data_IF_009046948524
#
_entry.id   IF_009046948524
#
_cell.length_a   1.000
_cell.length_b   1.000
_cell.length_c   1.000
_cell.angle_alpha   90.00
_cell.angle_beta   90.00
_cell.angle_gamma   90.00
#
_symmetry.space_group_name_H-M   'P 1'
#
loop_
_entity.id
_entity.type
_entity.pdbx_description
1 polymer ?
#
# COMPACT_ATOMS: atom_id res chain seq x y z
N UNK A 1 -10.88 -61.10 21.02
CA UNK A 1 -9.47 -59.83 20.05
C UNK A 1 -10.37 -58.74 19.38
N UNK A 2 -10.51 -57.86 19.93
CA UNK A 2 -11.55 -56.54 19.67
C UNK A 2 -10.53 -55.69 19.58
N UNK A 3 -10.38 -54.51 18.42
CA UNK A 3 -10.19 -53.55 18.03
C UNK A 3 -11.01 -53.20 16.93
N UNK A 4 -11.81 -51.91 17.06
CA UNK A 4 -12.63 -51.25 15.72
C UNK A 4 -12.06 -50.23 15.05
N UNK A 5 -12.57 -49.97 13.97
CA UNK A 5 -11.77 -49.13 12.99
C UNK A 5 -12.23 -47.45 13.10
N UNK A 6 -11.39 -46.81 12.68
CA UNK A 6 -12.75 -45.41 12.17
C UNK A 6 -11.65 -45.56 10.54
N UNK A 7 -12.40 -45.25 8.89
CA UNK A 7 -11.83 -44.54 8.56
C UNK A 7 -11.61 -43.62 8.44
N UNK A 8 -10.56 -42.83 8.10
CA UNK A 8 -10.08 -41.07 8.26
C UNK A 8 -10.74 -40.98 7.16
N UNK A 9 -11.62 -40.09 7.43
CA UNK A 9 -12.59 -39.21 6.59
C UNK A 9 -11.39 -38.13 6.14
N UNK A 10 -10.68 -38.11 5.50
CA UNK A 10 -9.73 -36.62 4.81
C UNK A 10 -10.56 -36.06 4.16
N UNK A 11 -11.10 -34.65 5.16
CA UNK A 11 -11.73 -33.83 4.87
C UNK A 11 -11.56 -32.82 3.94
N UNK A 12 -12.07 -32.73 2.46
CA UNK A 12 -12.00 -31.84 1.09
C UNK A 12 -11.50 -30.95 1.59
N UNK A 13 -10.48 -30.74 1.12
CA UNK A 13 -9.32 -29.04 1.47
C UNK A 13 -10.35 -28.29 0.46
N UNK A 14 -11.57 -28.02 0.57
CA UNK A 14 -12.04 -26.86 0.13
C UNK A 14 -11.07 -26.02 -0.51
N UNK A 15 -10.23 -25.62 -1.20
CA UNK A 15 -9.39 -24.66 -1.36
C UNK A 15 -10.47 -23.41 -1.69
N UNK A 16 -10.38 -22.81 -0.91
CA UNK A 16 -11.20 -21.30 -1.19
C UNK A 16 -10.47 -20.84 -2.33
N UNK A 17 -11.52 -20.53 -3.32
CA UNK A 17 -10.74 -19.28 -4.15
C UNK A 17 -9.90 -17.98 -3.36
N UNK A 18 -8.90 -18.76 -3.45
CA UNK A 18 -7.87 -17.48 -3.07
C UNK A 18 -7.84 -16.55 -4.14
N UNK A 19 -8.39 -15.53 -4.72
CA UNK A 19 -8.68 -14.42 -4.97
C UNK A 19 -7.22 -14.09 -5.20
N UNK A 20 -6.71 -14.36 -6.13
CA UNK A 20 -5.03 -14.09 -7.25
C UNK A 20 -5.05 -12.56 -6.40
N UNK A 21 -4.10 -12.46 -5.74
CA UNK A 21 -3.60 -11.51 -5.09
C UNK A 21 -2.31 -11.11 -5.50
N UNK A 22 -2.40 -10.26 -6.72
CA UNK A 22 -1.69 -9.54 -7.81
C UNK A 22 -1.01 -8.79 -6.71
N UNK A 23 0.78 -9.19 -6.50
CA UNK A 23 1.45 -8.03 -5.87
C UNK A 23 1.81 -6.74 -6.84
N UNK A 24 0.95 -5.51 -6.39
CA UNK A 24 1.29 -4.52 -7.31
C UNK A 24 2.54 -4.18 -7.09
N UNK A 25 3.47 -3.16 -8.03
CA UNK A 25 4.65 -2.88 -8.15
C UNK A 25 4.59 -1.54 -7.20
N UNK A 26 5.69 -1.27 -7.00
CA UNK A 26 5.39 0.41 -6.42
C UNK A 26 4.80 1.71 -7.04
N UNK A 27 5.09 1.56 -8.50
CA UNK A 27 3.78 2.10 -9.29
C UNK A 27 2.97 2.35 -9.54
N UNK A 28 2.63 0.75 -9.57
CA UNK A 28 1.00 0.61 -9.77
C UNK A 28 0.34 0.70 -8.31
N UNK A 29 0.80 0.52 -7.46
CA UNK A 29 0.05 0.22 -5.97
C UNK A 29 -0.15 2.03 -5.75
N UNK A 30 0.89 3.29 -6.48
CA UNK A 30 0.75 4.37 -6.33
C UNK A 30 -0.31 5.29 -6.81
N UNK A 31 -0.24 4.39 -8.48
CA UNK A 31 -1.16 5.20 -9.18
C UNK A 31 -2.67 4.16 -8.79
N UNK A 32 -2.97 3.02 -8.28
CA UNK A 32 -4.38 2.69 -8.12
C UNK A 32 -4.48 3.91 -6.81
N UNK A 33 -3.47 4.11 -5.72
CA UNK A 33 -3.99 5.23 -4.80
C UNK A 33 -4.21 6.15 -4.89
N UNK A 34 -3.88 6.81 -6.14
CA UNK A 34 -3.88 8.26 -6.26
C UNK A 34 -5.62 7.98 -7.23
N UNK A 35 -6.22 7.19 -7.77
CA UNK A 35 -7.75 7.40 -8.63
C UNK A 35 -8.40 7.40 -7.06
N UNK A 36 -8.09 5.88 -5.68
CA UNK A 36 -8.74 6.19 -4.90
C UNK A 36 -8.57 7.35 -3.97
N UNK A 37 -7.69 7.84 -3.66
CA UNK A 37 -7.96 9.11 -3.28
C UNK A 37 -8.60 10.53 -3.94
N UNK A 38 -8.80 10.10 -5.07
CA UNK A 38 -9.99 10.82 -6.16
C UNK A 38 -11.35 10.87 -6.01
N UNK A 39 -11.05 9.41 -5.80
CA UNK A 39 -12.39 8.78 -5.57
C UNK A 39 -13.50 9.46 -4.39
N UNK A 40 -12.16 9.50 -2.92
CA UNK A 40 -12.88 9.55 -1.84
C UNK A 40 -12.91 11.05 -1.27
N UNK A 41 -12.09 12.31 -2.33
CA UNK A 41 -12.32 13.48 -2.52
C UNK A 41 -13.97 13.87 -3.37
N UNK A 42 -13.93 13.22 -4.32
CA UNK A 42 -15.48 13.55 -4.63
C UNK A 42 -16.73 12.81 -4.04
N UNK A 43 -16.22 11.82 -3.16
CA UNK A 43 -17.12 11.66 -2.44
C UNK A 43 -17.62 12.44 -1.19
N UNK A 44 -16.26 13.08 -0.44
CA UNK A 44 -16.59 13.80 0.38
C UNK A 44 -17.15 14.84 0.16
N UNK A 45 -17.08 15.69 -1.05
CA UNK A 45 -17.73 17.04 -1.63
C UNK A 45 -19.14 16.31 -1.90
N UNK A 46 -19.55 15.12 -2.32
CA UNK A 46 -21.16 14.96 -2.62
C UNK A 46 -21.37 14.79 -0.78
N UNK A 47 -21.01 14.52 0.27
CA UNK A 47 -21.56 14.47 1.08
C UNK A 47 -21.87 15.57 1.88
N UNK A 48 -20.66 16.54 1.23
CA UNK A 48 -20.81 17.93 1.95
C UNK A 48 -22.48 18.48 1.56
N UNK A 49 -22.88 18.32 0.37
CA UNK A 49 -23.84 18.89 -0.28
C UNK A 49 -25.30 18.10 0.68
N UNK A 50 -25.22 16.89 0.93
CA UNK A 50 -26.91 15.76 0.89
C UNK A 50 -26.04 15.29 2.18
N UNK A 51 -25.40 14.55 2.37
CA UNK A 51 -25.15 13.60 3.13
C UNK A 51 -25.47 14.05 4.81
N UNK A 52 -25.33 12.85 6.02
CA UNK A 52 -25.32 13.62 6.94
C UNK A 52 -24.19 13.68 7.42
N UNK A 53 -23.88 14.27 8.74
CA UNK A 53 -22.66 14.60 9.69
C UNK A 53 -21.68 13.72 9.69
N UNK A 54 -22.65 12.23 10.33
CA UNK A 54 -21.48 11.03 10.11
C UNK A 54 -20.85 10.38 9.19
N UNK A 55 -21.62 10.40 8.47
CA UNK A 55 -20.97 9.53 6.99
C UNK A 55 -19.86 10.80 6.48
N UNK A 56 -20.26 12.00 6.56
CA UNK A 56 -19.03 13.16 6.27
C UNK A 56 -18.22 12.80 7.08
N UNK A 57 -18.07 12.79 8.08
CA UNK A 57 -16.77 12.51 9.03
C UNK A 57 -16.57 11.13 8.79
N UNK A 58 -17.13 10.57 8.51
CA UNK A 58 -16.31 8.96 8.14
C UNK A 58 -15.64 8.69 6.83
N UNK A 59 -16.08 9.76 5.67
CA UNK A 59 -15.28 9.98 4.29
C UNK A 59 -14.17 10.64 4.75
N UNK A 60 -14.32 11.64 5.31
CA UNK A 60 -13.46 12.79 5.79
C UNK A 60 -11.98 11.83 6.36
N UNK A 61 -12.44 11.08 7.10
CA UNK A 61 -10.98 10.21 7.98
C UNK A 61 -10.99 8.89 6.86
N UNK A 62 -11.54 8.38 5.86
CA UNK A 62 -10.63 7.63 4.68
C UNK A 62 -9.99 8.67 3.62
N UNK A 63 -10.51 9.78 3.51
CA UNK A 63 -9.54 10.64 2.37
C UNK A 63 -8.51 10.99 3.27
N UNK A 64 -8.43 11.07 4.92
CA UNK A 64 -7.28 12.13 5.58
C UNK A 64 -6.05 10.33 5.63
N UNK A 65 -6.85 9.31 5.46
CA UNK A 65 -5.82 7.84 5.63
C UNK A 65 -5.41 7.66 4.49
N UNK A 66 -5.91 8.02 3.12
CA UNK A 66 -5.84 7.60 2.21
C UNK A 66 -4.38 8.60 1.80
N UNK A 67 -4.73 9.69 1.70
CA UNK A 67 -3.97 11.13 1.39
C UNK A 67 -2.77 10.69 2.16
N UNK A 68 -2.13 10.52 3.76
CA UNK A 68 -1.27 9.97 4.28
C UNK A 68 -0.34 8.70 3.88
N UNK A 69 -1.15 7.80 3.41
CA UNK A 69 -1.01 6.52 2.59
C UNK A 69 0.10 7.13 1.46
N UNK A 70 -0.76 8.05 0.37
CA UNK A 70 -0.26 8.84 -0.68
C UNK A 70 1.01 9.23 -0.62
N UNK A 71 1.21 9.83 0.31
CA UNK A 71 2.57 10.93 0.92
C UNK A 71 3.44 10.08 1.17
N UNK A 72 3.42 8.67 2.06
CA UNK A 72 4.35 7.78 2.34
C UNK A 72 4.99 6.80 0.90
N UNK A 73 4.00 6.43 0.05
CA UNK A 73 4.12 6.13 -1.13
C UNK A 73 4.69 7.06 -2.07
N UNK A 74 4.51 8.18 -1.77
CA UNK A 74 5.62 8.81 -2.37
C UNK A 74 7.11 8.39 -3.01
N UNK A 75 8.11 7.91 -3.89
CA UNK A 75 9.33 7.97 -4.40
C UNK A 75 9.46 9.18 -3.86
N UNK A 76 10.32 8.73 -2.61
CA UNK A 76 11.70 10.12 -2.08
C UNK A 76 12.94 9.98 -3.01
N UNK A 77 13.08 11.20 -3.46
CA UNK A 77 14.58 10.81 -4.20
C UNK A 77 15.53 10.48 -3.17
N UNK A 78 16.33 9.34 -3.89
CA UNK A 78 17.66 8.72 -3.15
C UNK A 78 18.58 10.28 -3.04
N UNK A 79 18.28 10.12 -1.29
CA UNK A 79 19.37 10.92 -0.82
C UNK A 79 20.48 10.60 0.27
N UNK A 80 21.08 11.06 0.58
CA UNK A 80 22.31 10.83 2.06
C UNK A 80 21.64 10.13 3.32
N UNK A 81 20.67 10.77 3.49
CA UNK A 81 19.77 9.93 4.61
C UNK A 81 18.85 8.82 4.29
N UNK A 82 18.43 8.53 3.11
CA UNK A 82 18.05 7.17 2.84
C UNK A 82 18.53 6.28 2.01
N UNK A 83 19.89 6.48 1.47
CA UNK A 83 20.91 5.83 1.10
C UNK A 83 21.17 4.40 1.97
N UNK A 84 21.63 4.57 2.90
CA UNK A 84 21.90 3.64 3.69
C UNK A 84 20.91 2.49 4.01
N UNK A 85 19.85 3.40 3.97
CA UNK A 85 18.26 2.14 3.97
C UNK A 85 17.99 1.64 2.88
N UNK A 86 18.48 2.19 2.19
CA UNK A 86 17.99 1.37 0.52
C UNK A 86 19.02 0.30 0.20
N UNK A 87 20.53 0.67 0.24
CA UNK A 87 20.98 -0.40 -0.55
C UNK A 87 21.98 -0.83 0.99
N UNK A 88 21.90 -0.97 1.88
CA UNK A 88 22.34 -1.56 2.93
C UNK A 88 24.00 -1.67 3.38
N UNK A 89 24.56 -0.28 3.17
CA UNK A 89 25.77 -0.36 3.85
C UNK A 89 25.69 1.54 3.34
N UNK A 90 26.79 2.12 4.06
CA UNK A 90 27.11 3.82 4.02
C UNK A 90 27.56 4.30 2.74
N UNK A 91 26.45 5.11 2.56
CA UNK A 91 26.70 5.61 1.05
C UNK A 91 26.10 6.96 0.62
N UNK A 92 26.30 7.78 -0.45
CA UNK A 92 25.72 8.77 -0.66
C UNK A 92 25.05 8.70 -2.18
N UNK A 93 24.19 9.53 -2.39
CA UNK A 93 23.93 9.31 -3.88
C UNK A 93 24.32 9.94 -4.68
N UNK A 94 24.33 9.42 -5.72
CA UNK A 94 25.41 9.65 -7.06
C UNK A 94 25.32 10.89 -7.25
N UNK A 95 24.22 12.20 -6.88
CA UNK A 95 23.69 13.24 -7.01
C UNK A 95 24.38 14.11 -6.33
N UNK A 96 24.69 13.91 -4.92
CA UNK A 96 25.50 14.41 -4.25
C UNK A 96 26.94 14.48 -4.06
N UNK A 97 27.58 13.36 -5.21
CA UNK A 97 29.11 13.52 -5.09
C UNK A 97 29.58 14.85 -5.64
N UNK A 98 30.80 15.35 -5.32
CA UNK A 98 31.08 16.57 -5.98
C UNK A 98 31.54 15.73 -7.09
N UNK A 99 31.39 16.51 -8.55
CA UNK A 99 31.54 16.45 -10.27
C UNK A 99 32.82 16.11 -10.09
N UNK A 100 33.52 15.24 -11.02
CA UNK A 100 35.16 15.38 -11.31
C UNK A 100 35.49 16.74 -11.48
N UNK A 101 36.94 16.89 -10.72
CA UNK A 101 37.46 18.02 -10.85
C UNK A 101 37.55 18.18 -12.77
N UNK A 102 37.53 19.39 -13.18
CA UNK A 102 37.82 19.36 -14.55
C UNK A 102 38.82 19.24 -15.05
N UNK A 103 39.44 18.79 -15.54
CA UNK A 103 40.97 18.20 -16.12
C UNK A 103 41.31 19.15 -17.23
#
# INVERSE_FOLDING_TARGET
MNSPTPPTNGAARETVDEDDHDLLTFGEAGERLRLEVAAARAEVERLRGSGSAEELDKASARLDALSAAAARNTAQPINDANFEKFFGYPGKAKRNLPGPSPT
#
